data_IF_423914510367
#
_entry.id   IF_423914510367
#
_cell.length_a   1.000
_cell.length_b   1.000
_cell.length_c   1.000
_cell.angle_alpha   90.00
_cell.angle_beta   90.00
_cell.angle_gamma   90.00
#
_symmetry.space_group_name_H-M   'P 1'
#
loop_
_entity.id
_entity.type
_entity.pdbx_description
1 polymer ?
#
# COMPACT_ATOMS: atom_id res chain seq x y z
N UNK A 1 -6.70 -8.61 -21.40
CA UNK A 1 -5.45 -8.87 -20.83
C UNK A 1 -5.23 -9.10 -19.38
N UNK A 2 -5.42 -9.69 -18.51
CA UNK A 2 -5.26 -9.36 -17.30
C UNK A 2 -4.11 -8.43 -16.87
N UNK A 3 -4.43 -7.09 -16.10
CA UNK A 3 -3.42 -6.37 -15.81
C UNK A 3 -2.38 -6.59 -15.26
N UNK A 4 -0.91 -6.68 -16.02
CA UNK A 4 0.46 -7.25 -14.87
C UNK A 4 0.32 -6.49 -13.52
N UNK A 5 0.52 -6.70 -12.64
CA UNK A 5 0.83 -5.76 -11.05
C UNK A 5 2.06 -5.35 -11.40
N UNK A 6 2.11 -4.06 -10.73
CA UNK A 6 3.33 -3.17 -10.85
C UNK A 6 3.80 -2.36 -9.37
N UNK A 7 5.24 -2.72 -9.56
CA UNK A 7 5.68 -1.79 -8.36
C UNK A 7 6.33 -0.13 -8.47
N UNK A 8 5.86 0.59 -8.04
CA UNK A 8 6.00 1.91 -7.83
C UNK A 8 7.12 2.02 -6.53
N UNK A 9 8.78 2.35 -6.90
CA UNK A 9 9.14 2.56 -5.91
C UNK A 9 9.30 4.43 -5.86
N UNK A 10 9.17 5.29 -5.21
CA UNK A 10 9.37 6.59 -4.50
C UNK A 10 10.38 6.82 -3.59
N UNK A 11 11.54 7.12 -4.29
CA UNK A 11 12.74 7.84 -3.73
C UNK A 11 12.50 9.12 -3.73
N UNK A 12 12.47 9.52 -1.89
CA UNK A 12 12.69 10.72 -1.31
C UNK A 12 13.79 11.61 -1.71
N UNK A 13 14.75 11.70 -2.71
CA UNK A 13 15.63 11.90 -3.04
C UNK A 13 17.00 11.29 -1.87
N UNK A 14 16.83 10.35 -1.85
CA UNK A 14 18.27 9.46 -0.83
C UNK A 14 19.49 9.88 -1.82
N UNK A 15 20.33 10.27 -0.82
CA UNK A 15 21.99 10.98 -1.50
C UNK A 15 22.75 10.10 -1.86
N UNK A 16 22.86 8.45 -1.08
CA UNK A 16 23.11 7.63 -1.87
C UNK A 16 22.89 6.68 -2.28
N UNK A 17 22.12 6.77 -3.56
CA UNK A 17 20.66 6.45 -4.19
C UNK A 17 21.44 4.78 -4.49
N UNK A 18 20.80 3.89 -4.83
CA UNK A 18 21.47 2.59 -4.75
C UNK A 18 21.04 2.42 -6.37
N UNK A 19 22.22 1.94 -6.94
CA UNK A 19 22.53 1.19 -8.40
C UNK A 19 21.30 0.05 -8.75
N UNK A 20 21.62 -0.29 -7.60
CA UNK A 20 20.52 -1.86 -7.51
C UNK A 20 19.56 -1.72 -8.33
N UNK A 21 18.79 -0.77 -7.49
CA UNK A 21 17.38 -0.25 -7.88
C UNK A 21 16.82 0.10 -9.44
N UNK A 22 18.23 1.20 -10.16
CA UNK A 22 18.12 1.34 -11.37
C UNK A 22 18.41 -0.07 -12.29
N UNK A 23 19.23 -0.89 -11.97
CA UNK A 23 19.24 -2.54 -12.15
C UNK A 23 18.44 -3.10 -11.75
N UNK A 24 17.02 -2.88 -10.95
CA UNK A 24 16.01 -4.43 -10.82
C UNK A 24 15.04 -3.11 -12.28
N UNK A 25 14.81 -2.08 -12.47
CA UNK A 25 13.60 -1.25 -13.02
C UNK A 25 14.43 -1.39 -14.20
N UNK A 26 15.71 -1.57 -14.60
CA UNK A 26 15.64 -2.20 -15.93
C UNK A 26 15.87 -3.64 -16.60
N UNK A 27 15.60 -4.60 -15.76
CA UNK A 27 15.65 -6.07 -15.79
C UNK A 27 13.65 -6.33 -15.62
N UNK A 28 13.03 -5.27 -14.77
CA UNK A 28 11.75 -5.74 -14.60
C UNK A 28 10.99 -4.90 -15.11
N UNK A 29 10.13 -4.77 -16.23
CA UNK A 29 9.59 -4.10 -16.52
C UNK A 29 8.13 -3.35 -15.55
N UNK A 30 7.74 -4.04 -15.05
CA UNK A 30 6.92 -3.80 -13.38
C UNK A 30 7.21 -3.19 -12.66
N UNK A 31 9.18 -2.63 -12.57
CA UNK A 31 9.14 -1.96 -11.09
C UNK A 31 9.74 -0.56 -12.14
N UNK A 32 8.87 0.21 -11.60
CA UNK A 32 9.06 1.61 -11.91
C UNK A 32 9.37 2.49 -10.72
N UNK A 33 10.29 3.83 -11.49
CA UNK A 33 11.45 4.10 -9.79
C UNK A 33 11.11 5.63 -10.33
N UNK A 34 10.38 6.97 -9.11
CA UNK A 34 10.38 7.77 -9.56
C UNK A 34 11.55 8.07 -7.84
N UNK A 35 12.45 9.59 -8.79
CA UNK A 35 12.92 10.18 -7.47
C UNK A 35 12.62 11.50 -7.61
N UNK A 36 12.46 11.63 -6.17
CA UNK A 36 12.71 13.22 -6.01
C UNK A 36 13.81 14.52 -6.49
N UNK A 37 13.45 15.52 -6.66
CA UNK A 37 14.75 16.22 -6.88
C UNK A 37 15.52 16.67 -5.56
N UNK A 38 14.75 16.66 -4.72
CA UNK A 38 14.46 17.30 -3.38
C UNK A 38 14.15 16.85 -2.31
N UNK A 39 14.50 16.09 -1.06
CA UNK A 39 13.64 15.30 0.09
C UNK A 39 12.82 16.79 -0.04
N UNK A 40 11.59 16.15 -0.16
CA UNK A 40 10.11 16.89 0.27
C UNK A 40 9.43 16.38 1.46
N UNK A 41 10.01 15.25 2.81
CA UNK A 41 9.40 15.02 4.00
C UNK A 41 8.68 13.36 3.15
N UNK A 42 8.55 12.82 4.28
CA UNK A 42 7.88 11.42 4.03
C UNK A 42 6.35 11.73 3.74
N UNK A 43 5.44 12.41 4.06
CA UNK A 43 4.22 12.79 4.13
C UNK A 43 3.92 12.94 2.57
N UNK A 44 4.73 13.55 2.11
CA UNK A 44 4.66 14.37 0.64
C UNK A 44 5.11 13.70 -0.16
N UNK A 45 6.14 12.85 0.11
CA UNK A 45 6.78 11.54 -0.95
C UNK A 45 5.22 10.73 -1.12
N UNK A 46 4.87 10.13 0.40
CA UNK A 46 3.60 8.92 0.60
C UNK A 46 2.63 10.20 -0.36
N UNK A 47 2.48 10.94 -0.61
CA UNK A 47 0.97 11.69 -1.16
C UNK A 47 1.26 11.58 -3.35
N UNK A 48 2.64 12.08 -3.15
CA UNK A 48 2.76 11.30 -4.37
C UNK A 48 2.85 9.96 -4.98
N UNK A 49 2.60 9.20 -4.18
CA UNK A 49 2.36 7.48 -4.84
C UNK A 49 1.42 7.30 -5.06
N UNK A 50 -0.01 8.17 -4.47
CA UNK A 50 -1.67 8.42 -4.82
C UNK A 50 -1.44 9.02 -6.34
N UNK A 51 -0.82 9.74 -6.32
CA UNK A 51 -0.47 11.10 -7.81
C UNK A 51 -0.04 10.28 -8.75
N UNK A 52 1.26 9.02 -8.40
CA UNK A 52 1.73 8.34 -9.73
C UNK A 52 1.40 7.34 -10.15
N UNK A 53 0.40 6.32 -9.37
CA UNK A 53 -0.09 4.99 -9.73
C UNK A 53 -1.42 5.30 -10.56
N UNK A 54 -1.21 4.04 -11.64
CA UNK A 54 -2.28 4.20 -12.53
C UNK A 54 -2.80 2.66 -12.88
N UNK A 55 -3.00 2.57 -11.65
CA UNK A 55 -3.89 0.97 -11.19
C UNK A 55 -4.97 0.99 -10.81
N UNK A 56 -6.36 0.32 -11.20
CA UNK A 56 -7.39 0.37 -10.06
C UNK A 56 -7.23 -0.11 -9.10
N UNK A 57 -5.87 -0.41 -8.22
CA UNK A 57 -6.04 -0.71 -6.68
C UNK A 57 -4.37 -0.21 -6.61
N UNK A 58 -3.93 0.25 -4.80
CA UNK A 58 -2.98 0.31 -4.60
C UNK A 58 -2.64 -0.21 -3.21
N UNK A 59 -1.73 -0.77 -3.22
CA UNK A 59 -1.04 -1.10 -1.99
C UNK A 59 0.20 -0.57 -1.23
N UNK A 60 -0.43 0.63 -0.73
CA UNK A 60 0.93 1.40 0.15
C UNK A 60 1.98 0.31 0.77
N UNK A 61 3.14 0.77 0.43
CA UNK A 61 4.26 -0.35 1.60
C UNK A 61 5.52 0.88 2.11
N UNK A 62 5.49 0.63 3.06
CA UNK A 62 6.74 1.13 3.78
C UNK A 62 7.99 0.66 3.27
N UNK A 63 9.08 0.67 2.89
CA UNK A 63 10.59 -0.06 2.90
C UNK A 63 10.87 -1.16 4.11
N UNK A 64 10.52 -0.36 5.04
CA UNK A 64 10.90 -0.99 6.28
C UNK A 64 9.93 -2.34 6.62
N UNK A 65 9.12 -2.46 5.78
CA UNK A 65 7.86 -3.78 6.57
C UNK A 65 8.13 -4.68 5.32
N UNK A 66 8.00 -6.19 6.65
CA UNK A 66 8.43 -7.36 6.03
C UNK A 66 6.75 -7.72 5.58
N UNK A 67 7.03 -8.05 4.26
CA UNK A 67 5.87 -8.77 3.66
C UNK A 67 5.64 -10.41 3.85
N UNK A 68 4.54 -11.15 4.13
CA UNK A 68 4.00 -12.30 3.99
C UNK A 68 3.91 -13.02 2.24
N UNK A 69 4.36 -14.40 2.61
CA UNK A 69 5.20 -14.83 1.19
C UNK A 69 3.25 -14.55 0.51
N UNK A 70 1.89 -14.87 1.19
CA UNK A 70 0.82 -14.68 0.33
C UNK A 70 0.07 -13.78 0.49
N UNK A 71 0.81 -12.82 0.79
CA UNK A 71 0.08 -11.56 0.70
C UNK A 71 -0.99 -10.71 0.02
N UNK A 72 -0.04 -10.75 -1.62
CA UNK A 72 -1.06 -10.58 -2.70
C UNK A 72 -2.02 -11.56 -2.95
N UNK A 73 -2.13 -12.88 -2.56
CA UNK A 73 -2.77 -13.20 -3.25
C UNK A 73 -4.11 -13.12 -2.03
N UNK A 74 -3.98 -12.90 -0.71
CA UNK A 74 -5.10 -12.70 0.08
C UNK A 74 -5.73 -11.14 -0.35
N UNK A 75 -5.17 -10.18 -0.44
CA UNK A 75 -5.63 -8.92 -1.10
C UNK A 75 -6.46 -9.12 -2.14
N UNK A 76 -5.50 -10.14 -3.45
CA UNK A 76 -6.43 -10.07 -4.54
C UNK A 76 -8.08 -11.09 -4.49
N UNK A 77 -7.34 -11.69 -3.51
CA UNK A 77 -8.98 -12.33 -3.16
C UNK A 77 -10.15 -11.53 -2.48
N UNK A 78 -9.37 -10.51 -1.70
CA UNK A 78 -10.57 -9.20 -1.22
C UNK A 78 -11.10 -8.97 -1.74
N UNK A 79 -10.11 -8.30 -2.89
CA UNK A 79 -10.48 -7.13 -4.23
C UNK A 79 -11.62 -7.66 -5.14
N UNK A 80 -11.53 -9.30 -5.02
CA UNK A 80 -12.78 -10.12 -5.73
C UNK A 80 -14.22 -10.13 -5.06
N UNK A 81 -14.48 -9.72 -3.92
CA UNK A 81 -15.09 -10.14 -2.86
C UNK A 81 -16.08 -8.89 -3.68
N UNK A 82 -16.13 -8.15 -3.92
CA UNK A 82 -16.70 -6.76 -3.81
C UNK A 82 -16.33 -5.38 -4.22
N UNK A 83 -16.69 -4.13 -4.13
CA UNK A 83 -16.54 -3.10 -4.86
C UNK A 83 -16.46 -2.28 -3.27
N UNK A 84 -15.28 -1.92 -2.75
CA UNK A 84 -14.80 -1.64 -1.87
C UNK A 84 -13.93 -0.38 -1.98
N UNK A 85 -14.55 0.48 -1.05
CA UNK A 85 -13.57 1.93 -1.51
C UNK A 85 -11.90 1.51 -0.87
N UNK A 86 -11.69 0.98 -0.56
CA UNK A 86 -10.37 0.73 0.53
C UNK A 86 -10.68 -1.35 1.27
N UNK A 87 -9.35 -1.68 1.43
CA UNK A 87 -9.19 -2.58 2.66
C UNK A 87 -8.54 -2.46 3.38
N UNK A 88 -8.63 -2.57 4.50
CA UNK A 88 -7.65 -2.31 5.62
C UNK A 88 -7.48 -3.75 6.18
N UNK A 89 -6.04 -4.56 6.47
CA UNK A 89 -5.33 -5.83 6.46
C UNK A 89 -5.25 -5.42 8.02
N UNK A 90 -5.18 -6.82 9.13
CA UNK A 90 -4.93 -6.87 10.01
C UNK A 90 -2.93 -7.09 10.15
N UNK A 91 -2.59 -6.26 10.87
CA UNK A 91 -1.28 -6.44 11.66
C UNK A 91 -0.93 -7.43 12.88
N UNK A 92 -0.13 -8.40 12.92
CA UNK A 92 0.21 -9.33 14.35
C UNK A 92 0.96 -7.98 15.04
N UNK A 93 1.34 -6.75 15.05
CA UNK A 93 1.76 -5.96 15.93
C UNK A 93 0.53 -5.55 16.95
N UNK A 94 -0.40 -5.92 16.65
CA UNK A 94 -1.53 -5.42 17.42
C UNK A 94 -1.92 -6.26 17.83
N UNK A 95 -3.03 -6.52 18.99
CA UNK A 95 -3.39 -7.57 20.37
C UNK A 95 -4.49 -7.90 19.80
N UNK A 96 -5.57 -6.63 19.03
CA UNK A 96 -6.85 -6.77 18.72
C UNK A 96 -7.28 -8.67 18.02
N UNK A 97 -8.40 -8.95 18.83
CA UNK A 97 -8.86 -9.93 17.47
C UNK A 97 -9.80 -9.70 16.58
N UNK A 98 -9.41 -10.10 15.48
CA UNK A 98 -10.33 -9.74 13.94
C UNK A 98 -10.86 -10.93 13.65
N UNK A 99 -12.66 -9.71 12.84
CA UNK A 99 -13.27 -10.55 12.22
C UNK A 99 -13.33 -9.62 11.36
N UNK A 100 -13.67 -10.40 9.95
CA UNK A 100 -13.44 -10.26 8.67
C UNK A 100 -14.97 -8.78 8.41
N UNK A 101 -14.92 -7.35 8.74
CA UNK A 101 -16.43 -7.05 8.47
C UNK A 101 -15.97 -6.11 6.61
N UNK A 102 -17.52 -6.11 6.33
CA UNK A 102 -17.47 -4.79 5.66
C UNK A 102 -18.92 -3.92 6.23
N UNK A 103 -18.13 -2.93 6.02
CA UNK A 103 -18.70 -1.26 6.38
C UNK A 103 -19.46 -0.93 5.43
N UNK A 104 -20.88 -0.95 4.88
CA UNK A 104 -21.24 -0.08 3.90
C UNK A 104 -21.81 1.15 4.19
N UNK A 105 -20.98 1.96 5.43
CA UNK A 105 -21.72 2.92 5.56
C UNK A 105 -20.63 4.20 5.98
N UNK A 106 -20.06 4.96 6.10
CA UNK A 106 -18.88 5.89 7.08
C UNK A 106 -19.30 5.64 8.77
N UNK A 107 -20.29 5.98 9.04
CA UNK A 107 -20.64 5.58 10.43
C UNK A 107 -20.75 4.31 11.04
N UNK A 108 -20.66 3.44 9.96
CA UNK A 108 -20.29 1.78 10.38
C UNK A 108 -19.08 1.43 10.54
N UNK A 109 -18.43 2.14 9.60
CA UNK A 109 -16.95 1.89 9.25
C UNK A 109 -16.32 3.27 10.95
N UNK A 110 -16.58 4.04 10.97
CA UNK A 110 -16.01 4.23 12.62
C UNK A 110 -16.37 3.74 13.54
N UNK A 111 -17.76 3.47 14.05
CA UNK A 111 -18.00 2.16 14.72
C UNK A 111 -16.95 0.98 14.87
N UNK A 112 -16.81 0.27 13.81
CA UNK A 112 -15.96 -0.80 13.77
C UNK A 112 -14.92 -0.70 13.78
N UNK A 113 -14.05 0.97 13.80
CA UNK A 113 -12.75 0.99 14.34
C UNK A 113 -12.36 1.11 15.41
N UNK A 114 -13.49 1.93 16.65
CA UNK A 114 -14.27 1.90 17.49
C UNK A 114 -12.79 2.70 18.29
N UNK A 115 -12.26 2.16 19.19
CA UNK A 115 -10.94 2.35 20.22
C UNK A 115 -9.15 1.56 19.35
N UNK A 116 -9.11 1.18 17.69
CA UNK A 116 -8.48 0.43 17.69
C UNK A 116 -7.83 1.26 16.59
N UNK A 117 -7.28 2.22 16.42
CA UNK A 117 -7.29 3.13 15.66
C UNK A 117 -6.21 3.07 15.14
N UNK A 118 -5.36 2.33 16.22
CA UNK A 118 -3.88 2.21 15.54
C UNK A 118 -3.42 0.66 14.33
N UNK A 119 -4.68 0.41 14.34
CA UNK A 119 -4.35 -0.24 12.84
C UNK A 119 -4.13 0.52 11.73
N UNK A 120 -4.86 1.99 11.90
CA UNK A 120 -4.87 2.30 10.16
C UNK A 120 -3.98 3.66 10.43
N UNK A 121 -3.11 3.48 11.41
CA UNK A 121 -1.55 4.08 11.49
C UNK A 121 -0.62 3.48 10.70
N UNK A 122 -0.78 1.97 10.09
CA UNK A 122 0.36 1.60 9.79
C UNK A 122 -0.20 1.68 8.44
N UNK A 123 0.58 1.89 7.62
CA UNK A 123 0.59 2.54 6.21
C UNK A 123 0.38 0.88 5.40
N UNK A 124 1.32 0.48 5.61
CA UNK A 124 1.16 -0.86 4.79
C UNK A 124 -0.58 -1.79 5.19
N UNK A 125 -1.04 -1.62 6.20
CA UNK A 125 -2.25 -2.71 6.33
C UNK A 125 -2.77 -2.04 5.02
N UNK A 126 -3.24 -1.19 4.58
CA UNK A 126 -4.13 -0.52 3.62
C UNK A 126 -3.77 -0.76 2.04
N UNK A 127 -5.40 -1.14 1.45
CA UNK A 127 -5.21 -1.28 -0.22
C UNK A 127 -6.32 -0.39 -0.46
N UNK A 128 -6.02 0.62 -1.43
CA UNK A 128 -7.19 1.24 -1.74
C UNK A 128 -7.28 1.16 -3.16
N UNK A 129 -8.87 1.57 -3.29
CA UNK A 129 -9.47 1.39 -5.10
C UNK A 129 -9.20 2.96 -5.52
N UNK A 130 -8.33 3.14 -6.37
CA UNK A 130 -7.74 4.20 -7.15
C UNK A 130 -8.70 5.09 -8.35
#
# INVERSE_FOLDING_TARGET
MSQLDTLLISDNATELFDDDLLNLSYNDSRVVIHRDKVNIGANANIAKCFELVTGNWMWLLSDDDCIKPNALSIIKKCINKGSADFNNFSSELLKTKRTDLICESFDGYLDSIGNNFSNHLLISNNVFNM
#
